data_IF_157175107773
#
_entry.id   IF_157175107773
#
_cell.length_a   1.000
_cell.length_b   1.000
_cell.length_c   1.000
_cell.angle_alpha   90.00
_cell.angle_beta   90.00
_cell.angle_gamma   90.00
#
_symmetry.space_group_name_H-M   'P 1'
#
loop_
_entity.id
_entity.type
_entity.pdbx_description
1 polymer ?
#
# COMPACT_ATOMS: atom_id res chain seq x y z
N UNK A 1 31.25 -8.48 -7.29
CA UNK A 1 30.41 -7.12 -6.93
C UNK A 1 28.50 -7.46 -7.17
N UNK A 2 28.47 -8.77 -8.20
CA UNK A 2 27.46 -9.02 -9.22
C UNK A 2 26.44 -9.95 -7.90
N UNK A 3 26.73 -10.07 -6.85
CA UNK A 3 25.51 -10.97 -6.26
C UNK A 3 24.66 -10.37 -5.72
N UNK A 4 24.25 -9.18 -5.53
CA UNK A 4 23.30 -8.36 -4.30
C UNK A 4 22.22 -7.90 -5.32
N UNK A 5 22.87 -7.57 -6.24
CA UNK A 5 21.22 -6.96 -7.33
C UNK A 5 20.31 -8.15 -8.05
N UNK A 6 20.60 -9.67 -7.63
CA UNK A 6 19.74 -10.07 -7.97
C UNK A 6 18.38 -10.33 -7.00
N UNK A 7 18.94 -9.71 -5.93
CA UNK A 7 17.73 -9.85 -4.18
C UNK A 7 16.90 -8.24 -4.25
N UNK A 8 17.31 -7.52 -5.09
CA UNK A 8 16.43 -6.59 -4.94
C UNK A 8 15.58 -6.38 -6.33
N UNK A 9 15.68 -6.13 -7.79
CA UNK A 9 15.63 -6.45 -8.80
C UNK A 9 14.97 -8.54 -9.05
N UNK A 10 15.00 -8.97 -8.27
CA UNK A 10 13.78 -9.97 -8.33
C UNK A 10 12.56 -9.52 -9.15
N UNK A 11 12.65 -9.65 -10.70
CA UNK A 11 11.11 -9.40 -11.26
C UNK A 11 10.20 -9.95 -10.49
N UNK A 12 10.43 -11.10 -10.08
CA UNK A 12 9.17 -11.37 -9.09
C UNK A 12 8.86 -10.79 -7.76
N UNK A 13 9.35 -10.00 -7.40
CA UNK A 13 9.69 -9.17 -5.77
C UNK A 13 9.27 -8.01 -6.10
N UNK A 14 9.77 -7.42 -6.56
CA UNK A 14 9.79 -5.73 -6.86
C UNK A 14 8.28 -5.12 -8.12
N UNK A 15 8.16 -6.31 -9.09
CA UNK A 15 7.29 -6.17 -10.09
C UNK A 15 6.01 -7.26 -10.09
N UNK A 16 5.66 -7.00 -8.63
CA UNK A 16 4.68 -8.25 -8.54
C UNK A 16 3.24 -7.75 -9.48
N UNK A 17 2.55 -8.62 -10.33
CA UNK A 17 1.54 -8.58 -10.80
C UNK A 17 0.46 -8.07 -10.20
N UNK A 18 -0.02 -6.25 -10.32
CA UNK A 18 -1.30 -6.03 -9.88
C UNK A 18 -2.25 -6.97 -9.42
N UNK A 19 -2.77 -6.96 -7.93
CA UNK A 19 -3.97 -7.99 -7.97
C UNK A 19 -4.75 -7.51 -8.74
N UNK A 20 -5.36 -8.57 -10.53
CA UNK A 20 -5.99 -7.69 -11.11
C UNK A 20 -7.49 -7.51 -10.50
N UNK A 21 -8.07 -6.32 -9.83
CA UNK A 21 -9.05 -6.01 -9.86
C UNK A 21 -9.82 -6.34 -10.82
N UNK A 22 -10.71 -7.35 -10.68
CA UNK A 22 -11.73 -8.05 -11.63
C UNK A 22 -12.79 -6.95 -12.01
N UNK A 23 -12.65 -6.62 -13.46
CA UNK A 23 -13.63 -5.49 -14.25
C UNK A 23 -15.03 -5.87 -13.46
N UNK A 24 -15.59 -5.26 -13.82
CA UNK A 24 -17.18 -5.29 -12.52
C UNK A 24 -17.08 -5.12 -11.31
N UNK A 25 -16.57 -5.45 -10.49
CA UNK A 25 -16.19 -5.53 -9.29
C UNK A 25 -16.21 -3.87 -8.78
N UNK A 26 -16.74 -3.55 -7.78
CA UNK A 26 -17.10 -2.04 -6.93
C UNK A 26 -15.93 -1.68 -6.64
N UNK A 27 -14.62 -2.66 -6.20
CA UNK A 27 -13.39 -2.36 -6.04
C UNK A 27 -12.83 -1.63 -6.94
N UNK A 28 -12.64 -2.37 -8.40
CA UNK A 28 -12.54 -1.83 -9.76
C UNK A 28 -12.96 -0.99 -9.98
N UNK A 29 -14.23 -0.15 -9.76
CA UNK A 29 -14.84 1.44 -10.31
C UNK A 29 -14.26 2.02 -9.14
N UNK A 30 -14.11 1.83 -7.74
CA UNK A 30 -13.17 3.07 -6.78
C UNK A 30 -11.66 2.85 -7.53
N UNK A 31 -10.78 2.28 -7.79
CA UNK A 31 -9.14 1.79 -8.21
C UNK A 31 -9.82 3.06 -9.47
N UNK A 32 -10.06 2.90 -10.08
CA UNK A 32 -10.66 3.55 -11.32
C UNK A 32 -10.84 5.06 -11.45
N UNK A 33 -12.12 5.11 -10.75
CA UNK A 33 -11.97 6.71 -9.99
C UNK A 33 -10.60 7.19 -9.18
N UNK A 34 -10.29 6.68 -8.46
CA UNK A 34 -9.23 7.01 -8.25
C UNK A 34 -7.58 7.52 -8.70
N UNK A 35 -7.72 6.42 -9.53
CA UNK A 35 -6.45 6.55 -10.56
C UNK A 35 -6.67 7.98 -11.41
N UNK A 36 -8.16 8.37 -11.87
CA UNK A 36 -8.37 9.46 -13.15
C UNK A 36 -8.46 10.39 -12.74
N UNK A 37 -8.86 10.32 -10.91
CA UNK A 37 -8.61 11.73 -10.31
C UNK A 37 -6.92 12.39 -10.01
N UNK A 38 -6.27 11.60 -9.86
CA UNK A 38 -4.71 11.99 -9.56
C UNK A 38 -3.68 12.42 -10.97
N UNK A 39 -4.34 11.82 -12.03
CA UNK A 39 -3.64 12.27 -13.33
C UNK A 39 -4.34 13.87 -13.90
N UNK A 40 -5.08 14.39 -13.35
CA UNK A 40 -6.38 15.62 -13.83
C UNK A 40 -5.79 16.77 -13.26
N UNK A 41 -4.49 17.03 -12.62
CA UNK A 41 -4.21 18.12 -12.15
C UNK A 41 -5.45 18.69 -11.40
N UNK A 42 -5.95 17.96 -10.81
CA UNK A 42 -7.37 18.18 -9.87
C UNK A 42 -6.42 18.56 -8.06
N UNK A 43 -7.41 19.39 -7.72
CA UNK A 43 -7.47 19.78 -6.35
C UNK A 43 -6.95 18.57 -5.78
N UNK A 44 -6.03 18.19 -4.87
CA UNK A 44 -6.27 17.17 -3.96
C UNK A 44 -7.16 16.67 -3.22
N UNK A 45 -7.40 17.63 -2.12
CA UNK A 45 -8.34 17.81 -1.22
C UNK A 45 -9.47 17.52 -1.59
N UNK A 46 -9.99 18.04 -2.99
CA UNK A 46 -11.52 16.71 -3.18
C UNK A 46 -11.14 15.26 -3.58
N UNK A 47 -9.92 15.18 -4.38
CA UNK A 47 -9.79 13.89 -4.67
C UNK A 47 -9.93 12.95 -3.90
N UNK A 48 -9.67 13.15 -2.37
CA UNK A 48 -9.23 12.49 -1.34
C UNK A 48 -10.47 12.41 -0.66
N UNK A 49 -11.60 13.04 -1.11
CA UNK A 49 -12.37 12.69 -0.41
C UNK A 49 -13.34 11.66 -0.54
N UNK A 50 -14.07 11.10 0.68
CA UNK A 50 -15.10 9.69 0.54
C UNK A 50 -15.84 9.94 -0.81
N UNK A 51 -16.08 9.42 -1.55
CA UNK A 51 -17.14 9.54 -2.59
C UNK A 51 -18.87 9.08 -2.14
N UNK A 52 -19.84 10.24 -2.43
CA UNK A 52 -21.05 10.19 -2.06
C UNK A 52 -21.93 8.31 -2.15
N UNK A 53 -21.58 7.62 -1.13
CA UNK A 53 -22.48 6.19 -1.13
C UNK A 53 -21.27 5.22 -1.26
N UNK A 54 -20.21 5.36 -1.22
CA UNK A 54 -19.38 4.14 -0.68
C UNK A 54 -19.06 4.33 0.54
N UNK A 55 -18.45 2.66 0.75
CA UNK A 55 -17.50 2.54 2.26
C UNK A 55 -16.50 3.34 2.56
N UNK A 56 -16.24 4.11 3.72
CA UNK A 56 -15.30 4.28 4.38
C UNK A 56 -13.94 3.85 4.17
N UNK A 57 -14.21 1.91 4.78
CA UNK A 57 -12.87 1.23 5.08
C UNK A 57 -12.51 0.39 3.35
N UNK A 58 -13.60 0.40 2.44
CA UNK A 58 -13.16 -0.03 0.90
C UNK A 58 -12.49 1.57 0.22
N UNK A 59 -12.87 2.66 0.82
CA UNK A 59 -11.90 3.66 0.17
C UNK A 59 -10.38 3.92 0.75
N UNK A 60 -10.80 3.55 1.66
CA UNK A 60 -9.25 3.45 2.53
C UNK A 60 -8.36 2.84 1.97
N UNK A 61 -9.15 1.40 1.83
CA UNK A 61 -8.36 -0.02 1.41
C UNK A 61 -7.86 0.20 -0.11
N UNK A 62 -8.07 0.68 -0.81
CA UNK A 62 -7.79 1.46 -2.08
C UNK A 62 -6.74 2.31 -1.98
N UNK A 63 -6.90 3.02 -1.17
CA UNK A 63 -5.92 3.91 -1.37
C UNK A 63 -4.28 3.39 -0.51
N UNK A 64 -4.89 2.73 0.11
CA UNK A 64 -3.29 1.99 1.03
C UNK A 64 -2.56 1.13 0.04
N UNK A 65 -3.44 0.39 -0.28
CA UNK A 65 -3.05 -0.67 -1.62
C UNK A 65 -2.04 0.63 -2.92
N UNK A 66 -2.70 1.50 -3.29
CA UNK A 66 -2.44 2.70 -4.40
C UNK A 66 -0.94 3.29 -3.62
N UNK A 67 -0.86 3.68 -2.23
CA UNK A 67 0.26 4.50 -1.59
C UNK A 67 1.79 3.44 -1.68
N UNK A 68 0.85 2.15 -1.07
CA UNK A 68 2.34 0.88 -0.88
C UNK A 68 2.88 0.77 -2.34
N UNK A 69 1.95 0.93 -3.30
CA UNK A 69 3.13 0.42 -4.69
C UNK A 69 3.61 1.55 -5.41
N UNK A 70 3.08 2.67 -4.72
CA UNK A 70 3.87 3.82 -5.35
C UNK A 70 5.29 3.94 -4.07
N UNK A 71 4.84 3.82 -3.33
CA UNK A 71 6.45 4.22 -2.16
C UNK A 71 7.15 2.73 -2.35
N UNK A 72 6.87 1.40 -2.52
CA UNK A 72 7.67 0.28 -3.16
C UNK A 72 8.17 0.90 -4.89
N UNK A 73 7.93 1.76 -5.83
CA UNK A 73 8.62 2.30 -6.84
C UNK A 73 9.79 3.54 -6.54
N UNK A 74 9.19 4.33 -5.67
CA UNK A 74 9.67 5.12 -4.89
C UNK A 74 11.41 4.45 -4.54
N UNK A 75 11.04 3.86 -3.68
CA UNK A 75 12.41 3.34 -2.58
C UNK A 75 13.06 2.09 -3.99
N UNK A 76 12.23 1.42 -4.58
CA UNK A 76 13.00 1.24 -5.43
C UNK A 76 14.25 1.80 -6.37
N UNK A 77 13.86 3.38 -6.58
CA UNK A 77 14.96 3.97 -7.09
C UNK A 77 16.10 4.54 -6.71
N UNK A 78 15.77 4.77 -5.06
CA UNK A 78 16.81 5.08 -4.28
C UNK A 78 17.71 4.22 -3.44
N UNK A 79 16.82 2.77 -3.49
CA UNK A 79 17.79 1.76 -2.65
C UNK A 79 19.49 1.02 -2.88
N UNK A 80 19.60 1.83 -4.23
CA UNK A 80 20.93 1.43 -4.59
C UNK A 80 22.18 2.74 -3.94
N UNK A 81 21.39 3.64 -3.70
CA UNK A 81 22.73 4.91 -2.87
C UNK A 81 22.54 4.49 -1.41
N UNK A 82 21.49 3.80 -0.61
CA UNK A 82 21.16 3.42 0.59
C UNK A 82 21.89 2.08 0.95
N UNK A 83 23.13 2.39 1.17
CA UNK A 83 24.03 1.60 2.13
C UNK A 83 24.09 1.53 3.73
N UNK A 84 24.52 0.54 4.78
CA UNK A 84 24.54 0.77 5.58
C UNK A 84 25.89 1.46 5.95
N UNK A 85 26.35 1.78 5.55
CA UNK A 85 27.22 2.98 5.18
C UNK A 85 26.84 3.96 4.86
N UNK A 86 26.04 4.76 4.05
CA UNK A 86 25.88 5.80 4.01
C UNK A 86 24.67 6.21 4.57
N UNK A 87 22.98 5.22 4.97
CA UNK A 87 22.27 5.38 5.88
C UNK A 87 23.01 4.06 6.80
N UNK A 88 23.47 4.70 7.97
CA UNK A 88 23.76 3.60 9.10
C UNK A 88 22.42 3.14 10.16
N UNK A 89 21.27 4.32 10.30
CA UNK A 89 20.49 4.89 11.25
C UNK A 89 19.41 5.03 10.43
N UNK A 90 17.87 4.62 10.22
CA UNK A 90 16.53 5.25 9.73
C UNK A 90 16.45 6.39 9.97
N UNK A 91 16.39 7.29 9.71
CA UNK A 91 16.11 8.61 9.81
C UNK A 91 15.12 9.50 8.85
N UNK A 92 14.27 10.32 9.68
CA UNK A 92 13.67 11.51 8.90
C UNK A 92 14.44 12.71 9.46
N UNK A 93 15.48 13.17 8.13
CA UNK A 93 16.50 14.31 8.72
C UNK A 93 17.07 14.10 10.40
N UNK A 94 17.74 15.04 10.71
CA UNK A 94 18.54 15.28 11.51
C UNK A 94 18.09 15.18 12.73
N UNK A 95 16.62 15.52 13.06
CA UNK A 95 15.87 15.62 14.30
C UNK A 95 14.88 14.06 14.93
N UNK A 96 14.96 13.32 13.53
CA UNK A 96 13.82 12.42 13.92
C UNK A 96 14.54 10.64 13.38
N UNK A 97 14.98 10.03 14.69
CA UNK A 97 15.36 8.47 14.49
C UNK A 97 14.28 7.52 14.67
N UNK A 98 14.01 6.52 13.58
CA UNK A 98 13.30 5.53 13.68
C UNK A 98 13.36 4.25 14.46
N UNK A 99 13.06 3.36 15.33
CA UNK A 99 13.36 2.03 15.94
C UNK A 99 12.21 1.14 15.17
N UNK A 100 12.85 -0.07 15.29
CA UNK A 100 11.77 -1.37 14.36
C UNK A 100 11.58 -2.01 15.70
N UNK A 101 10.93 -2.35 15.97
CA UNK A 101 10.37 -3.29 16.70
C UNK A 101 8.55 -4.47 16.35
N UNK A 102 8.78 -5.84 16.22
CA UNK A 102 8.26 -6.12 15.57
C UNK A 102 7.65 -7.14 16.65
N UNK A 103 7.64 -7.30 17.34
CA UNK A 103 7.52 -8.70 18.97
C UNK A 103 8.25 -9.45 18.43
N UNK A 104 8.33 -10.43 17.59
CA UNK A 104 8.96 -11.60 17.21
C UNK A 104 10.54 -11.40 17.21
N UNK A 105 11.27 -11.29 16.47
CA UNK A 105 12.85 -10.71 16.28
C UNK A 105 13.31 -9.68 17.22
N UNK A 106 12.24 -8.80 16.79
CA UNK A 106 12.86 -7.12 17.50
C UNK A 106 11.76 -7.21 18.66
N UNK A 107 11.96 -7.64 19.54
CA UNK A 107 11.11 -7.54 21.16
C UNK A 107 11.16 -5.78 21.68
N UNK A 108 11.95 -5.26 21.56
CA UNK A 108 12.34 -4.10 22.07
C UNK A 108 12.85 -2.99 20.62
N UNK A 109 12.51 -1.94 20.85
CA UNK A 109 12.68 -0.91 20.21
C UNK A 109 14.32 -0.50 19.43
N UNK A 110 14.45 -1.04 18.23
CA UNK A 110 16.46 -1.60 17.94
C UNK A 110 16.39 -0.84 16.77
N UNK A 111 17.62 -0.07 17.00
CA UNK A 111 18.21 0.74 15.68
C UNK A 111 18.75 -0.47 14.68
N UNK A 112 18.27 0.01 13.51
CA UNK A 112 18.38 -0.45 12.32
C UNK A 112 19.15 0.34 11.27
N UNK A 113 19.99 0.09 10.51
CA UNK A 113 20.10 0.83 9.43
C UNK A 113 19.01 0.67 8.60
N UNK A 114 18.84 1.86 7.76
CA UNK A 114 17.77 2.39 6.98
C UNK A 114 17.03 1.22 5.72
N UNK A 115 18.36 0.72 5.36
CA UNK A 115 17.88 -0.32 4.25
C UNK A 115 17.58 -1.64 4.90
N UNK A 116 17.89 -1.75 5.72
CA UNK A 116 17.22 -3.25 6.57
C UNK A 116 15.68 -2.82 7.26
N UNK A 117 15.80 -1.25 8.12
CA UNK A 117 14.62 -0.82 8.33
C UNK A 117 13.18 -0.72 7.43
N UNK A 118 13.75 -0.23 6.21
CA UNK A 118 12.80 -0.31 5.23
C UNK A 118 12.15 -1.36 4.54
N UNK A 119 13.23 -2.67 4.29
CA UNK A 119 12.90 -4.01 3.83
C UNK A 119 12.10 -4.49 5.25
N UNK A 120 12.14 -4.77 6.17
CA UNK A 120 10.98 -5.00 7.28
C UNK A 120 9.70 -4.68 7.11
N UNK A 121 9.54 -3.36 7.19
CA UNK A 121 8.57 -2.41 6.91
C UNK A 121 7.81 -2.82 5.65
N UNK A 122 8.27 -2.81 4.92
CA UNK A 122 7.49 -3.02 3.42
C UNK A 122 7.09 -4.89 3.21
N UNK A 123 8.17 -5.56 3.95
CA UNK A 123 7.86 -7.38 4.55
C UNK A 123 6.27 -7.23 5.10
N UNK A 124 6.34 -6.32 6.14
CA UNK A 124 5.06 -5.87 7.27
C UNK A 124 4.45 -5.69 6.41
N UNK A 125 4.01 -4.67 5.66
CA UNK A 125 2.81 -3.91 4.94
C UNK A 125 1.85 -5.18 4.20
N UNK A 126 3.29 -6.16 3.42
CA UNK A 126 2.69 -6.62 2.59
C UNK A 126 2.07 -8.02 3.18
N UNK A 127 2.49 -8.25 4.14
CA UNK A 127 1.56 -9.52 4.86
C UNK A 127 0.20 -8.80 5.46
N UNK A 128 0.05 -7.76 5.61
CA UNK A 128 -1.08 -7.47 6.41
C UNK A 128 -1.92 -6.92 4.83
N UNK A 129 -1.37 -6.35 3.70
CA UNK A 129 -2.50 -6.02 2.50
C UNK A 129 -2.94 -7.31 1.86
N UNK A 130 -2.19 -8.64 2.34
CA UNK A 130 -2.24 -9.81 1.50
C UNK A 130 -2.89 -10.33 2.77
N UNK A 131 -3.44 -10.59 3.91
CA UNK A 131 -4.21 -10.77 4.97
C UNK A 131 -5.64 -10.57 4.74
N UNK A 132 -6.66 -11.87 4.01
CA UNK A 132 -7.94 -11.79 4.10
C UNK A 132 -8.66 -11.11 5.15
N UNK A 133 -8.50 -11.32 6.45
CA UNK A 133 -9.44 -10.87 7.46
C UNK A 133 -8.69 -9.56 7.43
N UNK A 134 -7.64 -8.61 7.48
CA UNK A 134 -7.89 -7.52 7.42
C UNK A 134 -8.16 -6.20 5.93
N UNK A 135 -7.59 -7.34 4.97
CA UNK A 135 -8.05 -7.11 3.60
C UNK A 135 -8.45 -8.00 2.64
N UNK A 136 -10.19 -7.83 3.19
CA UNK A 136 -11.25 -8.75 2.03
C UNK A 136 -10.96 -8.64 0.40
N UNK A 137 -10.66 -9.58 0.02
CA UNK A 137 -10.68 -10.05 -1.33
C UNK A 137 -11.91 -10.31 -2.23
N UNK A 138 -13.21 -10.56 -1.31
CA UNK A 138 -14.33 -11.17 -1.90
C UNK A 138 -15.18 -9.96 -1.55
N UNK A 139 -15.91 -9.18 -2.55
CA UNK A 139 -17.19 -8.75 -2.06
C UNK A 139 -18.21 -10.23 -1.17
N UNK A 140 -18.43 -9.50 -0.19
CA UNK A 140 -19.84 -10.12 0.54
C UNK A 140 -20.93 -9.16 -0.83
N UNK A 141 -21.58 -9.17 -1.38
CA UNK A 141 -22.54 -9.00 -1.18
C UNK A 141 -23.66 -8.42 -0.28
N UNK A 142 -23.23 -7.88 0.79
CA UNK A 142 -23.81 -7.41 2.05
C UNK A 142 -25.44 -7.13 0.93
N UNK A 143 -26.56 -7.53 1.40
CA UNK A 143 -27.81 -7.54 0.66
C UNK A 143 -28.58 -6.10 1.50
N UNK A 144 -27.49 -5.24 1.27
CA UNK A 144 -28.64 -3.77 1.21
C UNK A 144 -29.55 -3.27 -0.26
N UNK A 145 -30.58 -3.76 -0.02
CA UNK A 145 -31.76 -3.10 0.14
C UNK A 145 -31.94 -3.74 -1.54
N UNK A 146 -32.76 -4.36 -2.27
CA UNK A 146 -33.40 -5.03 -2.86
C UNK A 146 -34.82 -4.44 -1.96
N UNK A 147 -35.34 -2.97 -2.20
CA UNK A 147 -36.73 -2.72 -2.09
C UNK A 147 -36.98 -1.12 -2.75
N UNK A 148 -36.34 -1.16 -3.98
CA UNK A 148 -36.80 0.31 -4.84
C UNK A 148 -37.11 -0.10 -5.87
N UNK A 149 -37.61 -1.05 -5.98
CA UNK A 149 -38.39 -1.49 -7.77
C UNK A 149 -39.32 -3.10 -7.08
N UNK A 150 -40.62 -2.08 -6.50
CA UNK A 150 -41.64 -3.00 -6.45
C UNK A 150 -42.47 -1.83 -5.59
N UNK A 151 -42.66 -0.60 -6.50
CA UNK A 151 -44.19 0.41 -6.29
C UNK A 151 -44.21 1.26 -7.28
N UNK A 152 -44.75 0.75 -8.37
CA UNK A 152 -45.29 2.21 -9.19
C UNK A 152 -46.56 1.26 -10.07
N UNK A 153 -47.36 1.83 -9.08
CA UNK A 153 -49.00 1.58 -9.41
C UNK A 153 -49.38 2.02 -10.80
#
# INVERSE_FOLDING_TARGET
>A
MALCLGQVFSKDKTFRPRKRFEPGTQRFELYKKAQASLKSGLDLRKVVQLPEGENLNDWIAVHVVDFFNRINLIYGTMSEYCTERTCPIMSGGLRYEYRWQDGDDYKKPTKLPALKYMNLLMDWIESLINNEDIFPTRVYLSPRTSNRCARRS
#
